data_IF_307662024924
#
_entry.id   IF_307662024924
#
_cell.length_a   1.000
_cell.length_b   1.000
_cell.length_c   1.000
_cell.angle_alpha   90.00
_cell.angle_beta   90.00
_cell.angle_gamma   90.00
#
_symmetry.space_group_name_H-M   'P 1'
#
loop_
_entity.id
_entity.type
_entity.pdbx_description
1 polymer ?
#
# COMPACT_ATOMS: atom_id res chain seq x y z
N UNK A 1 -12.04 14.39 13.29
CA UNK A 1 -11.64 13.19 12.54
C UNK A 1 -10.47 12.92 12.52
N UNK A 2 -10.44 11.67 13.66
CA UNK A 2 -8.76 10.85 13.39
C UNK A 2 -8.58 10.12 12.80
N UNK A 3 -7.48 10.25 11.46
CA UNK A 3 -6.92 9.04 10.58
C UNK A 3 -6.20 8.46 11.02
N UNK A 4 -5.95 6.98 11.45
CA UNK A 4 -4.42 5.73 11.48
C UNK A 4 -3.76 5.81 9.85
N UNK A 5 -3.23 5.65 9.41
CA UNK A 5 -2.73 5.60 8.18
C UNK A 5 -1.46 4.80 8.21
N UNK A 6 -1.50 3.53 7.49
CA UNK A 6 -0.20 2.57 7.08
C UNK A 6 -0.34 2.47 5.87
N UNK A 7 0.85 1.84 5.67
CA UNK A 7 1.00 1.78 3.63
C UNK A 7 0.05 -0.10 3.14
N UNK A 8 0.14 -0.58 4.60
CA UNK A 8 -0.32 -2.24 4.42
C UNK A 8 -1.83 -2.17 4.94
N UNK A 9 -2.23 -0.91 5.51
CA UNK A 9 -4.05 -1.44 5.99
C UNK A 9 -4.87 -1.50 5.29
N UNK A 10 -4.73 -1.45 3.74
CA UNK A 10 -5.44 -2.53 2.82
C UNK A 10 -5.20 -3.64 2.41
N UNK A 11 -5.91 -4.16 3.09
CA UNK A 11 -6.31 -5.76 3.22
C UNK A 11 -5.99 -6.85 4.71
N UNK A 12 -4.65 -5.93 5.02
CA UNK A 12 -4.52 -6.68 6.27
C UNK A 12 -5.38 -6.23 7.72
N UNK A 13 -6.13 -7.31 7.89
CA UNK A 13 -7.62 -7.27 8.80
C UNK A 13 -6.61 -7.19 10.43
N UNK A 14 -5.27 -6.91 10.63
CA UNK A 14 -5.13 -7.66 11.24
C UNK A 14 -4.90 -5.94 12.99
N UNK A 15 -5.54 -4.86 12.47
CA UNK A 15 -6.41 -4.21 13.05
C UNK A 15 -7.76 -4.87 13.77
N UNK A 16 -8.21 -4.70 15.30
CA UNK A 16 -8.98 -4.83 15.30
C UNK A 16 -10.47 -3.98 15.55
N UNK A 17 -11.41 -4.47 14.54
CA UNK A 17 -12.21 -3.35 13.84
C UNK A 17 -12.94 -2.86 15.56
N UNK A 18 -12.58 -1.67 16.07
CA UNK A 18 -12.81 -0.98 17.25
C UNK A 18 -14.52 -0.46 16.94
N UNK A 19 -15.29 -0.02 17.54
CA UNK A 19 -16.16 0.70 17.55
C UNK A 19 -16.02 1.91 18.21
N UNK A 20 -15.00 3.04 17.25
CA UNK A 20 -14.73 4.27 18.12
C UNK A 20 -14.84 4.99 17.01
N UNK A 21 -15.77 6.43 17.53
CA UNK A 21 -16.53 7.03 16.96
C UNK A 21 -15.28 8.45 16.76
N UNK A 22 -15.30 8.51 15.38
CA UNK A 22 -14.86 9.79 15.10
C UNK A 22 -13.01 9.11 14.58
N UNK A 23 -13.14 7.95 14.97
CA UNK A 23 -12.09 7.81 14.19
C UNK A 23 -12.06 6.56 13.13
N UNK A 24 -10.88 6.40 11.80
CA UNK A 24 -10.78 5.97 10.99
C UNK A 24 -9.55 5.35 10.97
N UNK A 25 -9.20 3.55 10.43
CA UNK A 25 -7.79 3.45 10.19
C UNK A 25 -8.20 2.83 8.98
N UNK A 26 -7.19 3.37 7.87
CA UNK A 26 -7.15 3.34 6.71
C UNK A 26 -6.06 3.14 5.58
N UNK A 27 -5.70 2.00 4.92
CA UNK A 27 -4.66 2.15 3.93
C UNK A 27 -4.98 3.02 2.53
N UNK A 28 -3.80 3.19 1.95
CA UNK A 28 -3.89 4.24 0.52
C UNK A 28 -4.86 4.23 0.40
N UNK A 29 -5.95 3.22 -0.45
CA UNK A 29 -7.31 3.37 -1.25
C UNK A 29 -8.34 3.74 -0.27
N UNK A 30 -8.28 3.09 1.04
CA UNK A 30 -9.54 3.86 1.79
C UNK A 30 -9.32 5.27 1.72
N UNK A 31 -8.00 5.68 2.10
CA UNK A 31 -7.72 7.22 2.38
C UNK A 31 -8.11 8.00 1.29
N UNK A 32 -7.62 7.58 0.07
CA UNK A 32 -7.66 7.99 -1.27
C UNK A 32 -9.06 8.29 -1.87
N UNK A 33 -10.24 7.20 -1.56
CA UNK A 33 -11.15 7.32 -1.53
C UNK A 33 -12.29 8.00 -0.38
N UNK A 34 -11.97 8.17 0.70
CA UNK A 34 -12.07 9.41 1.51
C UNK A 34 -11.75 10.59 1.71
N UNK A 35 -10.78 10.82 0.85
CA UNK A 35 -10.53 12.25 0.92
C UNK A 35 -10.46 12.89 -0.89
N UNK A 36 -11.24 12.21 -1.43
CA UNK A 36 -12.10 12.52 -2.82
C UNK A 36 -13.30 12.39 -2.64
N UNK A 37 -14.00 11.65 -1.62
CA UNK A 37 -15.18 12.48 -1.19
C UNK A 37 -15.88 13.41 -0.30
N UNK A 38 -14.53 13.85 0.81
CA UNK A 38 -14.59 15.20 1.01
C UNK A 38 -14.37 16.09 0.45
N UNK A 39 -13.56 15.89 -0.69
CA UNK A 39 -13.46 17.29 -1.24
C UNK A 39 -13.99 16.99 -3.01
N UNK A 40 -15.39 16.42 -3.11
CA UNK A 40 -16.18 16.10 -3.68
C UNK A 40 -15.70 15.46 -5.67
N UNK A 41 -14.33 15.25 -5.46
CA UNK A 41 -13.86 14.42 -6.35
C UNK A 41 -14.12 12.48 -6.76
N UNK A 42 -15.19 12.66 -6.26
CA UNK A 42 -15.15 11.10 -6.03
C UNK A 42 -16.33 11.10 -7.57
N UNK A 43 -15.41 9.97 -8.17
CA UNK A 43 -15.52 9.09 -9.71
C UNK A 43 -16.20 7.42 -9.58
N UNK A 44 -16.52 7.65 -10.71
CA UNK A 44 -17.30 5.73 -11.13
C UNK A 44 -16.23 5.31 -11.05
N UNK A 45 -15.53 4.01 -10.49
CA UNK A 45 -14.54 3.37 -10.52
C UNK A 45 -14.40 2.55 -12.00
N UNK A 46 -13.59 2.42 -12.55
CA UNK A 46 -13.22 1.93 -14.08
C UNK A 46 -12.49 0.45 -13.53
N UNK A 47 -13.54 -0.40 -14.10
CA UNK A 47 -12.79 -2.10 -13.80
C UNK A 47 -11.06 -1.57 -14.62
N UNK A 48 -10.74 -2.74 -13.72
CA UNK A 48 -8.63 -2.90 -14.60
C UNK A 48 -9.25 -3.35 -15.99
N UNK A 49 -10.08 -4.50 -15.94
CA UNK A 49 -9.65 -4.71 -17.85
C UNK A 49 -10.25 -3.37 -19.18
N UNK A 50 -11.05 -2.89 -18.48
CA UNK A 50 -11.56 -1.85 -19.40
C UNK A 50 -10.46 -0.93 -19.69
N UNK A 51 -9.55 -0.40 -18.17
CA UNK A 51 -7.99 -0.07 -18.72
C UNK A 51 -7.49 -0.40 -19.43
N UNK A 52 -7.05 -1.32 -18.98
CA UNK A 52 -6.13 -2.28 -20.01
C UNK A 52 -6.62 -2.69 -21.77
N UNK A 53 -8.15 -2.78 -21.68
CA UNK A 53 -8.04 -2.58 -23.39
C UNK A 53 -8.12 -1.03 -23.77
N UNK A 54 -8.69 -0.04 -23.41
CA UNK A 54 -8.52 1.40 -23.21
C UNK A 54 -7.14 1.72 -23.67
N UNK A 55 -5.76 1.15 -22.82
CA UNK A 55 -4.88 1.89 -23.12
C UNK A 55 -4.04 0.53 -24.32
N UNK A 56 -4.51 -0.80 -24.64
CA UNK A 56 -3.67 -0.75 -25.73
C UNK A 56 -4.22 -0.70 -26.82
N UNK A 57 -5.24 0.24 -26.97
CA UNK A 57 -5.78 0.81 -28.65
C UNK A 57 -4.73 2.04 -28.26
N UNK A 58 -4.24 2.73 -27.87
CA UNK A 58 -3.56 4.15 -27.72
C UNK A 58 -2.29 3.38 -27.89
N UNK A 59 -1.59 2.18 -27.04
CA UNK A 59 -0.22 1.67 -27.57
C UNK A 59 -0.19 0.92 -29.03
N UNK A 60 -1.56 0.81 -29.73
CA UNK A 60 -1.40 0.28 -31.26
C UNK A 60 -1.10 1.57 -31.67
N UNK A 61 -2.10 2.52 -31.32
CA UNK A 61 -1.98 3.60 -32.64
C UNK A 61 -0.71 4.16 -32.41
N UNK A 62 0.26 4.39 -31.62
CA UNK A 62 1.41 4.93 -30.86
C UNK A 62 2.86 3.89 -31.47
N UNK A 63 1.98 2.81 -31.81
CA UNK A 63 3.17 2.16 -32.44
C UNK A 63 3.37 1.96 -33.86
N UNK A 64 4.86 2.34 -34.35
CA UNK A 64 5.56 2.06 -35.59
C UNK A 64 6.38 0.42 -35.95
N UNK A 65 6.07 -0.17 -35.25
CA UNK A 65 6.64 -1.36 -35.23
C UNK A 65 8.34 -1.56 -34.71
N UNK A 66 8.75 -0.17 -34.31
CA UNK A 66 9.89 -0.31 -33.62
C UNK A 66 9.91 0.02 -32.33
N UNK A 67 9.05 0.16 -31.60
CA UNK A 67 8.66 0.64 -30.43
C UNK A 67 9.18 -0.27 -29.21
N UNK A 68 9.53 0.14 -28.27
CA UNK A 68 10.26 -0.69 -27.21
C UNK A 68 9.39 -2.09 -27.16
N UNK A 69 8.61 -1.95 -26.99
CA UNK A 69 7.68 -2.89 -26.97
C UNK A 69 7.01 -3.72 -27.93
N UNK A 70 7.09 -2.99 -29.22
CA UNK A 70 5.93 -3.78 -29.94
C UNK A 70 6.62 -5.19 -30.71
N UNK A 71 7.95 -5.88 -30.64
CA UNK A 71 7.88 -7.32 -30.31
C UNK A 71 6.98 -7.89 -29.17
N UNK A 72 7.22 -7.36 -27.82
CA UNK A 72 6.17 -8.14 -27.22
C UNK A 72 4.80 -8.11 -26.98
N UNK A 73 4.41 -6.74 -27.63
CA UNK A 73 2.84 -6.64 -28.22
C UNK A 73 2.90 -7.43 -29.08
N UNK A 74 3.48 -8.04 -30.15
CA UNK A 74 3.11 -9.00 -30.64
C UNK A 74 2.95 -10.11 -30.75
N UNK A 75 3.56 -10.90 -29.23
CA UNK A 75 2.93 -12.04 -28.61
C UNK A 75 2.18 -12.19 -27.73
N UNK A 76 2.02 -10.94 -26.84
CA UNK A 76 0.73 -10.89 -25.98
C UNK A 76 0.60 -9.54 -25.87
N UNK A 77 -1.09 -9.15 -26.17
CA UNK A 77 -1.07 -7.92 -26.46
C UNK A 77 -1.51 -7.56 -25.35
N UNK A 78 -2.57 -8.55 -24.77
CA UNK A 78 -2.86 -7.77 -23.33
C UNK A 78 -2.13 -7.73 -21.75
N UNK A 79 -1.37 -8.89 -22.24
CA UNK A 79 -0.10 -8.96 -20.60
C UNK A 79 0.69 -7.83 -20.72
N UNK A 80 1.15 -7.15 -22.31
CA UNK A 80 2.08 -6.18 -22.13
C UNK A 80 1.55 -4.85 -21.75
N UNK A 81 -0.16 -4.73 -22.57
CA UNK A 81 -0.62 -3.46 -22.15
C UNK A 81 -1.07 -3.54 -20.48
N UNK A 82 -1.34 -4.55 -19.84
CA UNK A 82 -1.28 -4.62 -18.55
C UNK A 82 -0.16 -4.27 -17.63
N UNK A 83 1.18 -4.62 -17.78
CA UNK A 83 2.04 -4.27 -17.58
C UNK A 83 2.64 -2.68 -17.56
N UNK A 84 2.84 -2.15 -18.98
CA UNK A 84 2.79 -0.90 -19.35
C UNK A 84 2.36 -0.10 -18.56
N UNK A 85 0.99 -0.36 -18.87
CA UNK A 85 -0.10 0.38 -18.04
C UNK A 85 -0.04 0.67 -16.01
N UNK A 86 0.34 -0.75 -15.26
CA UNK A 86 1.21 -0.70 -14.06
C UNK A 86 2.44 0.15 -14.04
N UNK A 87 2.97 0.02 -14.61
CA UNK A 87 4.19 0.84 -14.89
C UNK A 87 4.05 2.12 -14.75
N UNK A 88 2.91 2.89 -16.12
CA UNK A 88 2.34 4.26 -16.02
C UNK A 88 2.01 4.54 -14.54
N UNK A 89 1.01 3.70 -13.89
CA UNK A 89 0.47 4.37 -13.23
C UNK A 89 1.62 4.05 -11.58
N UNK A 90 2.30 3.49 -11.08
CA UNK A 90 3.54 3.71 -10.69
C UNK A 90 4.71 4.81 -10.33
N UNK A 91 4.33 5.23 -11.96
CA UNK A 91 5.33 6.61 -12.20
C UNK A 91 4.55 7.63 -12.06
N UNK A 92 3.34 7.80 -11.84
CA UNK A 92 2.26 8.81 -11.65
C UNK A 92 2.57 9.06 -10.33
N UNK A 93 2.42 7.68 -9.24
CA UNK A 93 2.64 7.84 -8.00
C UNK A 93 4.02 7.90 -7.44
N UNK A 94 4.55 7.76 -8.21
CA UNK A 94 6.03 8.69 -8.22
C UNK A 94 6.82 9.65 -8.33
N UNK A 95 5.36 10.63 -8.32
CA UNK A 95 5.47 12.22 -8.91
C UNK A 95 5.48 12.17 -10.30
N UNK A 96 5.64 10.94 -11.40
CA UNK A 96 5.45 11.73 -12.81
C UNK A 96 4.26 12.48 -13.12
N UNK A 97 4.26 13.63 -14.04
CA UNK A 97 3.45 14.23 -14.82
C UNK A 97 2.40 13.80 -15.69
N UNK A 98 2.98 13.06 -16.62
CA UNK A 98 3.33 12.41 -17.87
C UNK A 98 3.98 12.78 -18.82
N UNK A 99 5.03 13.55 -18.53
CA UNK A 99 6.17 14.35 -19.06
C UNK A 99 6.98 14.35 -18.41
N UNK A 100 8.28 14.47 -18.78
CA UNK A 100 9.83 15.04 -17.96
C UNK A 100 9.87 16.28 -18.78
N UNK A 101 10.86 17.09 -17.50
CA UNK A 101 10.82 18.65 -18.14
C UNK A 101 12.14 18.41 -18.89
N UNK A 102 12.97 17.89 -18.65
CA UNK A 102 14.35 17.47 -20.21
C UNK A 102 13.69 16.20 -20.74
N UNK A 103 14.77 15.97 -21.80
CA UNK A 103 14.91 14.69 -22.25
C UNK A 103 14.32 13.58 -21.21
N UNK A 104 13.81 12.46 -21.83
CA UNK A 104 13.21 11.34 -20.87
C UNK A 104 14.97 10.54 -20.55
N UNK A 105 14.76 9.98 -19.54
CA UNK A 105 16.29 9.34 -19.05
C UNK A 105 16.37 8.37 -19.49
N UNK A 106 15.25 7.59 -20.83
CA UNK A 106 15.81 6.33 -21.27
C UNK A 106 14.95 6.17 -22.34
N UNK A 107 14.95 5.23 -23.56
CA UNK A 107 14.12 5.48 -24.99
C UNK A 107 12.79 4.70 -24.39
N UNK A 108 13.01 3.70 -23.17
CA UNK A 108 10.89 2.98 -22.74
C UNK A 108 10.72 4.07 -22.00
N UNK A 109 11.34 5.24 -20.75
CA UNK A 109 10.82 6.15 -20.45
C UNK A 109 10.14 7.20 -21.86
N UNK A 110 10.50 7.20 -22.87
CA UNK A 110 9.88 8.55 -23.63
C UNK A 110 9.20 7.79 -24.57
N UNK A 111 9.32 6.50 -24.58
CA UNK A 111 8.01 6.00 -25.43
C UNK A 111 6.85 5.98 -24.28
N UNK A 112 7.04 5.79 -23.11
CA UNK A 112 5.56 5.92 -22.14
C UNK A 112 5.51 7.46 -22.15
N UNK A 113 5.99 8.22 -22.50
CA UNK A 113 5.72 9.80 -22.36
C UNK A 113 5.04 9.89 -23.86
N UNK A 114 5.21 9.13 -24.57
CA UNK A 114 5.10 9.40 -26.15
C UNK A 114 3.60 8.71 -26.68
N UNK A 115 3.25 7.77 -25.67
CA UNK A 115 1.73 7.28 -25.33
C UNK A 115 1.32 8.05 -24.43
N UNK A 116 1.34 8.66 -23.03
CA UNK A 116 0.93 10.07 -22.71
C UNK A 116 0.24 11.15 -22.99
N UNK A 117 1.28 11.44 -24.19
CA UNK A 117 0.49 13.00 -25.06
C UNK A 117 -0.59 12.46 -25.82
N UNK A 118 -0.96 11.25 -26.49
CA UNK A 118 -1.99 11.00 -26.70
C UNK A 118 -2.93 10.76 -25.92
N UNK A 119 -3.36 10.21 -24.83
CA UNK A 119 -3.90 9.78 -23.62
C UNK A 119 -4.18 11.50 -23.13
N UNK A 120 -3.40 12.54 -23.49
CA UNK A 120 -4.21 13.98 -23.06
C UNK A 120 -5.21 14.41 -23.87
N UNK A 121 -6.83 14.78 -22.92
CA UNK A 121 -7.64 15.26 -23.39
C UNK A 121 -8.58 13.79 -24.49
N UNK A 122 -8.11 12.91 -23.79
CA UNK A 122 -8.92 11.84 -24.61
C UNK A 122 -9.96 11.25 -23.09
N UNK A 123 -10.13 11.35 -21.99
CA UNK A 123 -10.43 11.26 -21.25
C UNK A 123 -10.88 9.84 -20.76
N UNK A 124 -8.81 9.61 -20.88
CA UNK A 124 -8.80 8.03 -20.56
C UNK A 124 -9.04 8.00 -19.26
N UNK A 125 -9.35 6.63 -18.25
CA UNK A 125 -9.44 7.17 -16.40
C UNK A 125 -8.70 6.89 -15.74
N UNK A 126 -8.18 7.70 -14.77
CA UNK A 126 -6.66 7.97 -14.12
C UNK A 126 -6.51 6.87 -13.16
N UNK A 127 -5.13 6.87 -13.06
CA UNK A 127 -4.61 5.74 -12.01
C UNK A 127 -4.29 6.31 -10.73
N UNK A 128 -4.45 6.01 -9.83
CA UNK A 128 -4.41 6.32 -8.45
C UNK A 128 -3.16 7.46 -7.74
N UNK A 129 -2.36 7.66 -8.54
CA UNK A 129 -1.24 8.74 -8.77
C UNK A 129 -1.50 9.91 -9.12
N UNK A 130 -2.54 9.60 -10.04
CA UNK A 130 -3.21 10.80 -10.79
C UNK A 130 -4.27 11.49 -10.20
N UNK A 131 -5.38 10.43 -9.52
CA UNK A 131 -6.21 10.83 -8.45
C UNK A 131 -5.60 11.39 -7.28
N UNK A 132 -4.35 11.27 -6.53
CA UNK A 132 -3.55 11.92 -5.74
C UNK A 132 -3.20 12.93 -6.17
N UNK A 133 -2.91 13.23 -7.41
CA UNK A 133 -2.56 14.55 -7.73
C UNK A 133 -3.87 15.64 -7.64
N UNK A 134 -4.89 15.09 -7.99
CA UNK A 134 -6.06 16.15 -8.25
C UNK A 134 -6.23 16.42 -6.69
N UNK A 135 -6.31 15.30 -5.77
CA UNK A 135 -7.07 15.65 -4.42
C UNK A 135 -5.63 16.60 -3.69
N UNK A 136 -3.95 16.57 -4.15
CA UNK A 136 -3.13 17.68 -3.65
C UNK A 136 -3.75 18.89 -4.23
N UNK A 137 -3.75 18.88 -5.45
CA UNK A 137 -4.23 20.57 -6.31
C UNK A 137 -5.77 21.08 -5.13
N UNK A 138 -6.76 19.92 -5.24
CA UNK A 138 -7.18 20.46 -4.46
C UNK A 138 -7.39 20.75 -2.90
N UNK A 139 -6.37 20.06 -2.22
CA UNK A 139 -6.43 20.59 -0.84
C UNK A 139 -5.52 21.55 -0.67
N UNK A 140 -5.25 22.30 -1.65
CA UNK A 140 -4.52 23.59 -1.74
C UNK A 140 -5.77 25.19 -1.42
N UNK A 141 -6.94 24.79 -1.82
CA UNK A 141 -7.65 25.61 -2.01
C UNK A 141 -8.85 25.37 -0.87
N UNK A 142 -9.34 24.05 -0.92
CA UNK A 142 -10.15 23.07 0.00
C UNK A 142 -9.71 22.70 1.13
N UNK A 143 -10.38 22.83 2.88
CA UNK A 143 -10.26 21.97 3.81
C UNK A 143 -10.84 20.75 3.63
N UNK A 144 -10.63 19.85 4.50
CA UNK A 144 -10.81 18.18 4.82
C UNK A 144 -11.13 18.14 6.69
N UNK A 145 -12.24 17.55 6.82
CA UNK A 145 -12.76 17.55 8.48
C UNK A 145 -11.40 16.62 9.22
N UNK A 146 -10.47 16.09 8.46
CA UNK A 146 -9.34 15.60 9.36
C UNK A 146 -8.74 16.59 9.98
N UNK A 147 -8.84 16.31 11.25
CA UNK A 147 -8.61 17.15 12.39
C UNK A 147 -7.06 16.29 12.77
N UNK A 148 -6.52 15.13 12.35
CA UNK A 148 -5.66 14.35 12.59
C UNK A 148 -5.24 13.11 12.16
N UNK A 149 -3.95 13.31 11.63
CA UNK A 149 -3.77 11.84 10.92
C UNK A 149 -2.62 11.60 11.35
N UNK A 150 -2.21 10.31 11.88
CA UNK A 150 -1.33 9.86 12.47
C UNK A 150 -1.10 8.49 11.49
N UNK A 151 0.58 8.60 11.14
CA UNK A 151 0.80 7.82 9.88
C UNK A 151 1.70 6.63 10.85
N UNK A 152 1.79 5.28 10.78
CA UNK A 152 2.04 4.45 10.98
C UNK A 152 3.67 4.16 10.59
N UNK A 153 3.80 5.13 9.25
CA UNK A 153 4.93 4.69 8.33
C UNK A 153 5.45 6.02 8.56
N UNK A 154 7.19 6.06 8.58
CA UNK A 154 7.33 7.76 8.29
C UNK A 154 7.69 7.99 7.14
N UNK A 155 7.46 9.57 6.77
CA UNK A 155 6.93 9.94 5.94
C UNK A 155 8.01 9.75 4.42
N UNK A 156 8.90 9.91 5.17
CA UNK A 156 10.28 9.11 3.71
C UNK A 156 9.93 7.93 2.96
N UNK A 157 9.03 7.10 3.58
CA UNK A 157 8.52 5.83 3.37
C UNK A 157 7.83 5.46 2.62
N UNK A 158 6.82 7.00 2.07
CA UNK A 158 5.68 7.28 1.40
C UNK A 158 5.88 7.34 0.04
N UNK A 159 5.62 6.91 -1.62
CA UNK A 159 5.35 7.47 -2.45
C UNK A 159 5.67 9.11 -2.30
N UNK A 160 5.90 9.62 -3.46
CA UNK A 160 6.61 10.91 -3.72
C UNK A 160 4.45 11.85 -3.59
N UNK A 161 4.09 11.29 -4.09
CA UNK A 161 2.29 11.61 -4.05
C UNK A 161 1.91 11.46 -3.10
N UNK A 162 1.86 10.59 -2.16
CA UNK A 162 1.41 10.56 -0.33
C UNK A 162 2.35 11.43 0.22
N UNK A 163 3.37 11.81 -0.17
CA UNK A 163 4.19 12.94 0.87
C UNK A 163 3.46 14.44 0.47
N UNK A 164 3.34 14.66 -0.77
CA UNK A 164 2.51 15.71 -1.26
C UNK A 164 1.29 16.28 -0.95
N UNK A 165 0.64 15.16 -0.52
CA UNK A 165 -0.78 14.82 0.20
C UNK A 165 -0.83 15.27 1.67
N UNK A 166 -0.25 13.83 2.12
CA UNK A 166 0.22 14.11 3.89
C UNK A 166 0.55 15.64 4.21
N UNK A 167 1.17 16.01 3.06
CA UNK A 167 2.40 17.58 3.86
C UNK A 167 1.20 18.31 3.75
N UNK A 168 0.08 18.50 3.04
CA UNK A 168 -1.32 19.18 3.66
C UNK A 168 -2.47 18.84 4.52
N UNK A 169 -1.97 18.20 5.16
CA UNK A 169 -3.13 17.49 6.23
C UNK A 169 -2.02 17.79 7.29
N UNK A 170 -2.92 17.70 8.45
CA UNK A 170 -2.53 17.85 10.01
C UNK A 170 -2.36 16.45 10.78
N UNK A 171 -0.61 16.41 10.04
CA UNK A 171 -0.43 15.13 10.48
C UNK A 171 0.30 14.71 11.33
N UNK A 172 0.98 13.64 12.15
CA UNK A 172 2.11 13.39 12.97
C UNK A 172 2.61 11.97 12.91
N UNK A 173 3.41 11.85 13.11
CA UNK A 173 4.10 10.28 13.19
C UNK A 173 4.27 9.60 14.23
N UNK A 174 3.79 8.61 14.13
CA UNK A 174 4.06 7.40 15.89
C UNK A 174 4.37 6.58 15.12
N UNK A 175 5.46 6.14 15.60
CA UNK A 175 6.62 4.67 15.53
C UNK A 175 5.78 3.65 16.50
N UNK A 176 5.27 2.91 16.01
CA UNK A 176 4.64 1.88 16.26
C UNK A 176 5.51 0.36 17.01
N UNK A 177 6.66 0.89 16.49
CA UNK A 177 7.84 0.00 17.01
C UNK A 177 8.07 0.70 18.48
N UNK A 178 8.07 1.99 18.84
CA UNK A 178 8.42 2.84 19.83
C UNK A 178 9.12 2.08 21.34
N UNK A 179 7.40 0.87 21.52
CA UNK A 179 7.72 0.32 22.71
C UNK A 179 7.16 -0.85 22.74
N UNK A 180 7.68 -1.97 23.56
CA UNK A 180 7.40 -3.44 23.32
C UNK A 180 5.99 -2.95 24.42
N UNK A 181 4.88 -3.85 23.51
CA UNK A 181 3.77 -3.41 24.15
C UNK A 181 3.53 -5.06 25.33
N UNK A 182 4.62 -6.14 24.99
CA UNK A 182 4.10 -7.23 25.95
C UNK A 182 4.54 -7.19 27.14
N UNK A 183 4.08 -8.11 28.09
CA UNK A 183 4.16 -8.21 29.37
C UNK A 183 6.13 -8.68 29.42
N UNK A 184 6.23 -7.80 30.64
CA UNK A 184 8.21 -8.16 30.52
C UNK A 184 8.31 -9.46 31.31
N UNK A 185 8.65 -10.24 30.88
CA UNK A 185 9.27 -11.77 31.32
C UNK A 185 8.53 -12.79 29.94
N UNK A 186 7.50 -12.07 29.05
CA UNK A 186 6.93 -12.94 28.25
C UNK A 186 7.31 -13.59 27.01
N UNK A 187 7.34 -14.70 26.19
CA UNK A 187 7.91 -14.80 24.60
C UNK A 187 7.48 -13.90 24.01
N UNK A 188 6.77 -13.46 23.88
CA UNK A 188 6.38 -11.85 22.91
C UNK A 188 6.98 -10.61 23.25
N UNK A 189 7.04 -10.32 24.21
CA UNK A 189 7.97 -9.25 24.57
C UNK A 189 9.58 -9.52 24.55
N UNK A 190 10.09 -10.79 24.71
CA UNK A 190 11.50 -11.09 24.01
C UNK A 190 11.38 -11.23 22.52
N UNK A 191 10.78 -11.29 21.87
CA UNK A 191 10.33 -11.09 20.72
C UNK A 191 10.04 -10.03 20.04
N UNK A 192 9.41 -9.28 20.54
CA UNK A 192 9.29 -7.73 20.20
C UNK A 192 10.14 -6.53 20.69
N UNK A 193 11.29 -7.36 21.68
CA UNK A 193 12.15 -6.40 22.14
C UNK A 193 13.34 -6.99 21.30
N UNK A 194 13.84 -7.93 20.95
CA UNK A 194 14.49 -8.16 19.68
C UNK A 194 14.41 -7.26 18.31
N UNK A 195 13.03 -8.09 18.13
CA UNK A 195 12.70 -7.20 16.77
C UNK A 195 12.83 -5.74 16.16
N UNK A 196 12.30 -4.89 17.52
CA UNK A 196 12.74 -3.67 17.71
C UNK A 196 14.10 -3.03 17.76
N UNK A 197 14.61 -4.08 18.53
CA UNK A 197 15.99 -3.57 18.61
C UNK A 197 16.41 -2.33 19.82
N UNK A 198 15.27 -1.74 20.48
CA UNK A 198 15.16 -0.59 21.50
C UNK A 198 15.70 -0.91 22.64
N UNK A 199 16.33 -2.42 23.06
CA UNK A 199 16.79 -2.76 24.22
C UNK A 199 18.15 -3.56 23.85
N UNK A 200 18.52 -3.61 22.73
CA UNK A 200 20.29 -4.07 21.89
C UNK A 200 19.53 -6.10 22.34
N UNK A 201 20.93 -6.47 22.53
CA UNK A 201 20.64 -7.71 22.87
C UNK A 201 20.74 -8.36 24.40
N UNK A 202 20.26 -7.05 24.79
CA UNK A 202 20.10 -7.31 26.50
C UNK A 202 18.59 -7.95 27.08
N UNK A 203 17.78 -8.77 26.44
CA UNK A 203 17.20 -9.31 26.81
C UNK A 203 17.28 -10.87 26.27
N UNK A 204 16.88 -11.03 27.75
CA UNK A 204 16.82 -12.87 27.83
C UNK A 204 15.69 -13.20 27.48
N UNK A 205 15.85 -14.77 27.09
CA UNK A 205 14.29 -15.29 26.84
C UNK A 205 13.67 -15.60 27.85
N UNK A 206 12.34 -15.90 28.23
CA UNK A 206 11.61 -16.54 28.92
C UNK A 206 12.25 -17.73 29.32
N UNK A 207 11.96 -18.20 30.80
CA UNK A 207 12.17 -19.42 31.64
C UNK A 207 11.41 -20.54 31.11
N UNK A 208 10.00 -20.47 31.16
CA UNK A 208 9.02 -21.06 30.50
C UNK A 208 8.33 -20.66 29.41
N UNK A 209 7.60 -21.56 28.84
CA UNK A 209 6.77 -21.80 27.89
C UNK A 209 5.32 -20.78 29.06
N UNK A 210 4.68 -19.48 28.15
CA UNK A 210 3.76 -18.97 28.33
C UNK A 210 2.98 -18.54 27.55
N UNK A 211 2.42 -19.22 26.71
CA UNK A 211 1.60 -19.06 25.65
C UNK A 211 0.92 -18.11 25.12
N UNK A 212 2.01 -16.80 25.12
CA UNK A 212 2.21 -16.05 24.58
C UNK A 212 2.34 -15.50 22.93
N UNK A 213 3.10 -16.55 22.59
CA UNK A 213 3.50 -17.06 21.34
C UNK A 213 3.39 -18.69 20.68
N UNK A 214 3.01 -19.15 20.19
CA UNK A 214 2.58 -20.42 19.43
C UNK A 214 2.88 -20.85 18.38
N UNK A 215 4.09 -21.82 18.13
CA UNK A 215 4.42 -22.39 16.92
C UNK A 215 3.44 -23.54 16.42
N UNK A 216 2.57 -23.37 15.24
CA UNK A 216 2.04 -24.40 14.17
C UNK A 216 2.74 -24.87 13.52
N UNK A 217 3.44 -26.05 13.50
CA UNK A 217 3.71 -26.34 12.49
C UNK A 217 3.24 -28.17 12.00
N UNK A 218 3.10 -28.64 10.63
CA UNK A 218 2.32 -29.62 10.14
C UNK A 218 3.02 -30.15 9.32
N UNK A 219 3.25 -31.60 8.69
CA UNK A 219 3.44 -31.97 7.64
C UNK A 219 2.27 -31.43 6.71
N UNK A 220 1.43 -30.75 6.51
CA UNK A 220 0.31 -30.29 5.72
C UNK A 220 0.12 -28.45 5.92
N UNK A 221 -0.30 -27.80 5.08
CA UNK A 221 -0.63 -26.43 5.25
C UNK A 221 -2.36 -26.48 5.79
N UNK A 222 -2.84 -27.50 5.15
CA UNK A 222 -4.13 -27.56 5.41
C UNK A 222 -4.40 -28.31 7.54
N UNK A 223 -3.88 -28.79 7.41
CA UNK A 223 -3.64 -29.49 9.09
C UNK A 223 -3.18 -28.72 9.99
N UNK A 224 -2.22 -27.21 9.99
CA UNK A 224 -2.26 -26.34 10.34
C UNK A 224 -3.41 -25.28 9.96
N UNK A 225 -3.82 -25.24 9.17
CA UNK A 225 -4.94 -24.09 9.41
C UNK A 225 -6.38 -24.72 9.76
N UNK A 226 -6.48 -25.97 9.74
CA UNK A 226 -7.50 -26.41 10.65
C UNK A 226 -7.16 -26.76 12.71
N UNK A 227 -5.85 -26.67 12.96
CA UNK A 227 -5.55 -27.18 14.32
C UNK A 227 -5.83 -24.66 14.67
N UNK A 228 -5.31 -24.05 13.93
CA UNK A 228 -5.01 -22.56 14.02
C UNK A 228 -6.83 -22.14 13.94
N UNK A 229 -7.54 -22.49 13.34
CA UNK A 229 -8.88 -22.57 12.98
C UNK A 229 -9.81 -22.85 14.37
N UNK A 230 -9.68 -24.02 15.01
CA UNK A 230 -9.80 -24.45 15.70
C UNK A 230 -9.64 -23.34 17.34
N UNK A 231 -8.23 -23.51 17.33
CA UNK A 231 -7.46 -22.72 18.30
C UNK A 231 -8.46 -21.36 18.36
N UNK A 232 -8.48 -20.17 16.98
CA UNK A 232 -9.28 -18.99 17.41
C UNK A 232 -10.27 -18.80 17.37
N UNK A 233 -11.37 -20.66 17.42
CA UNK A 233 -12.50 -20.05 17.56
C UNK A 233 -12.79 -20.67 19.16
N UNK A 234 -11.83 -20.85 20.06
CA UNK A 234 -11.98 -21.27 21.31
C UNK A 234 -11.41 -19.87 21.98
N UNK A 235 -10.25 -19.47 21.32
CA UNK A 235 -9.89 -18.09 21.95
C UNK A 235 -9.86 -17.02 20.57
N UNK A 236 -10.80 -16.45 20.55
CA UNK A 236 -10.95 -15.55 19.08
C UNK A 236 -10.70 -13.89 19.34
N UNK A 237 -10.03 -13.53 20.80
CA UNK A 237 -9.79 -12.30 21.14
C UNK A 237 -8.42 -11.67 21.13
N UNK A 238 -8.10 -11.17 20.26
CA UNK A 238 -6.57 -10.70 20.94
C UNK A 238 -5.44 -11.99 20.25
N UNK A 239 -5.53 -12.87 19.65
CA UNK A 239 -4.57 -13.76 18.45
C UNK A 239 -4.37 -12.87 17.73
N UNK A 240 -2.87 -12.71 17.64
CA UNK A 240 -2.46 -12.08 15.81
C UNK A 240 -1.96 -13.46 15.05
N UNK A 241 -2.75 -14.33 13.93
CA UNK A 241 -1.81 -14.68 12.72
C UNK A 241 -0.87 -14.45 12.15
N UNK A 242 -0.02 -14.95 12.76
CA UNK A 242 1.26 -14.59 11.21
C UNK A 242 1.38 -15.91 10.51
N UNK A 243 0.96 -15.88 9.20
CA UNK A 243 0.92 -16.81 8.22
C UNK A 243 2.49 -16.50 7.53
N UNK A 244 2.89 -17.60 7.08
CA UNK A 244 4.68 -17.66 6.58
C UNK A 244 5.33 -17.04 7.08
N UNK A 245 6.47 -17.37 7.23
CA UNK A 245 7.80 -16.85 8.08
C UNK A 245 9.20 -17.95 7.51
N UNK A 246 10.21 -17.79 7.78
CA UNK A 246 11.43 -18.44 7.00
C UNK A 246 12.19 -18.77 8.37
N UNK A 247 11.98 -20.10 8.58
CA UNK A 247 12.07 -20.88 10.19
C UNK A 247 13.25 -20.32 10.75
N UNK A 248 14.20 -19.15 11.01
CA UNK A 248 15.20 -18.98 11.35
C UNK A 248 15.32 -17.52 12.33
N UNK A 249 14.16 -17.21 12.64
CA UNK A 249 13.91 -16.14 13.25
C UNK A 249 13.90 -16.57 15.30
N UNK A 250 13.71 -18.18 15.67
CA UNK A 250 14.00 -18.55 16.59
C UNK A 250 14.72 -19.77 16.82
N UNK A 251 15.14 -19.95 15.63
CA UNK A 251 16.17 -21.46 15.54
C UNK A 251 17.39 -20.86 15.32
#
# INVERSE_FOLDING_TARGET
MKIVFGLHLDGENSWKKQNAFDSLVLGPSGLLSQLELYLGLSRSRTDKLSRITRYLAFLKEYDDGNRFYSRSLAVDETGVAGYLLQLRDELYICGWNGSFSKKAPSERLAGLEGVERLLGGSGFPPGNGERLRSVYLALQHMKTPISDLCLLDSLDRHPLRWQQVIQCLPFRYEDPVRQVHARQGTALHYLQARLSGLYGDQVSPPSAPDDTVRFVSSDTSLTSAYYTADSLHRDPEGTLLLYGGLKGLLD
#
